data_IF_876722899285
#
_entry.id   IF_876722899285
#
_cell.length_a   1.000
_cell.length_b   1.000
_cell.length_c   1.000
_cell.angle_alpha   90.00
_cell.angle_beta   90.00
_cell.angle_gamma   90.00
#
_symmetry.space_group_name_H-M   'P 1'
#
loop_
_entity.id
_entity.type
_entity.pdbx_description
1 polymer ?
#
# COMPACT_ATOMS: atom_id res chain seq x y z
N UNK A 1 -3.59 -18.56 2.17
CA UNK A 1 -3.34 -17.30 1.78
C UNK A 1 -3.02 -16.99 0.23
N UNK A 2 -3.07 -16.09 -0.05
CA UNK A 2 -3.18 -15.37 -1.43
C UNK A 2 -1.91 -14.64 -1.51
N UNK A 3 -1.43 -14.60 -2.76
CA UNK A 3 0.15 -13.55 -3.10
C UNK A 3 -0.79 -12.73 -4.18
N UNK A 4 -1.04 -11.47 -3.82
CA UNK A 4 -1.57 -10.62 -4.25
C UNK A 4 -0.70 -9.56 -5.21
N UNK A 5 -0.63 -10.02 -6.56
CA UNK A 5 0.08 -9.30 -7.67
C UNK A 5 -0.71 -9.33 -9.16
N UNK A 6 -1.20 -7.88 -9.05
CA UNK A 6 -2.55 -6.76 -9.78
C UNK A 6 -1.92 -5.74 -10.14
N UNK A 7 -2.24 -5.77 -11.46
CA UNK A 7 -2.25 -4.11 -12.20
C UNK A 7 -0.60 -3.15 -11.56
N UNK A 8 -0.54 -2.82 -10.52
CA UNK A 8 -0.26 -1.92 -10.01
C UNK A 8 1.18 -2.28 -9.24
N UNK A 9 1.87 -3.10 -9.73
CA UNK A 9 2.75 -3.56 -8.83
C UNK A 9 3.56 -4.55 -9.79
N UNK A 10 4.83 -4.13 -10.37
CA UNK A 10 5.67 -4.69 -11.10
C UNK A 10 6.18 -6.34 -10.52
N UNK A 11 5.91 -6.44 -8.78
CA UNK A 11 6.79 -7.55 -7.90
C UNK A 11 5.33 -8.07 -7.65
N UNK A 12 5.25 -9.77 -7.47
CA UNK A 12 4.12 -10.37 -7.23
C UNK A 12 4.07 -10.32 -5.34
N UNK A 13 5.07 -9.93 -4.71
CA UNK A 13 4.40 -9.85 -3.54
C UNK A 13 4.55 -8.44 -2.67
N UNK A 14 4.27 -7.89 -3.54
CA UNK A 14 4.26 -5.85 -3.49
C UNK A 14 2.82 -5.10 -3.25
N UNK A 15 1.69 -6.08 -3.90
CA UNK A 15 0.00 -5.63 -4.26
C UNK A 15 -0.66 -5.05 -3.04
N UNK A 16 -1.32 -3.96 -3.28
CA UNK A 16 -2.39 -3.19 -2.04
C UNK A 16 -2.74 -4.46 -1.59
N UNK A 17 -3.05 -5.02 -1.96
CA UNK A 17 -3.83 -6.63 -0.99
C UNK A 17 -3.35 -7.74 -0.77
N UNK A 18 -2.93 -8.04 -0.55
CA UNK A 18 -2.52 -9.66 -0.47
C UNK A 18 -0.94 -9.98 -0.91
N UNK A 19 -0.67 -8.57 -0.26
CA UNK A 19 0.87 -8.11 0.61
C UNK A 19 1.63 -9.29 0.68
N UNK A 20 3.02 -9.75 0.60
CA UNK A 20 3.62 -10.68 1.30
C UNK A 20 4.94 -10.76 1.68
N UNK A 21 5.54 -8.92 1.90
CA UNK A 21 6.90 -8.97 2.08
C UNK A 21 6.76 -8.99 3.58
N UNK A 22 6.27 -9.33 4.21
CA UNK A 22 6.63 -9.58 5.64
C UNK A 22 7.11 -10.96 6.19
N UNK A 23 6.79 -11.87 5.01
CA UNK A 23 7.90 -13.32 4.59
C UNK A 23 8.88 -13.38 5.04
N UNK A 24 9.44 -12.23 4.54
CA UNK A 24 11.15 -11.74 3.81
C UNK A 24 11.39 -10.92 5.24
N UNK A 25 10.41 -9.77 4.88
CA UNK A 25 11.31 -8.81 5.94
C UNK A 25 11.78 -9.12 7.40
N UNK A 26 11.66 -10.07 8.29
CA UNK A 26 12.04 -10.45 9.25
C UNK A 26 13.36 -10.88 9.18
N UNK A 27 13.95 -11.25 7.93
CA UNK A 27 15.21 -11.60 7.32
C UNK A 27 16.04 -10.64 7.05
N UNK A 28 15.57 -9.12 6.86
CA UNK A 28 16.47 -8.24 6.81
C UNK A 28 16.06 -7.53 5.26
N UNK A 29 15.22 -8.42 4.03
CA UNK A 29 15.39 -8.17 2.81
C UNK A 29 13.69 -8.22 2.57
N UNK A 30 13.39 -7.59 1.85
CA UNK A 30 12.22 -7.23 0.83
C UNK A 30 12.05 -7.43 -0.53
N UNK A 31 11.57 -7.74 -1.24
CA UNK A 31 11.24 -7.87 -3.31
C UNK A 31 11.17 -7.04 -3.53
N UNK A 32 12.12 -6.55 -4.49
CA UNK A 32 11.93 -5.38 -5.29
C UNK A 32 11.37 -3.72 -4.93
N UNK A 33 12.75 -4.26 -3.86
CA UNK A 33 12.81 -3.25 -2.75
C UNK A 33 14.21 -2.21 -3.01
N UNK A 34 14.82 -1.20 -2.98
CA UNK A 34 15.97 -0.83 -2.17
C UNK A 34 16.03 -0.90 -0.73
N UNK A 35 17.37 -1.02 -0.69
CA UNK A 35 17.23 -1.42 0.53
C UNK A 35 18.86 -0.26 1.20
N UNK A 36 18.46 0.07 2.39
CA UNK A 36 19.79 0.81 3.05
C UNK A 36 21.22 -0.23 3.69
N UNK A 37 21.95 -0.56 3.38
CA UNK A 37 23.02 -1.61 3.93
C UNK A 37 24.24 -0.74 3.96
N UNK A 38 25.03 -0.41 5.07
CA UNK A 38 26.23 -0.15 5.28
C UNK A 38 26.54 1.32 4.63
N UNK A 39 25.59 1.96 4.18
CA UNK A 39 25.91 3.24 3.92
C UNK A 39 25.95 3.96 2.12
N UNK A 40 25.26 2.47 1.39
CA UNK A 40 25.21 2.31 0.11
C UNK A 40 23.35 1.32 0.15
N UNK A 41 23.27 1.50 -0.98
CA UNK A 41 21.75 1.12 -1.55
C UNK A 41 22.03 -0.35 -2.01
N UNK A 42 21.09 -1.14 -1.40
CA UNK A 42 21.14 -2.67 -2.20
C UNK A 42 19.89 -3.42 -2.93
N UNK A 43 19.36 -3.99 -3.73
CA UNK A 43 18.37 -4.70 -3.73
C UNK A 43 17.73 -5.69 -3.43
N UNK A 44 17.21 -5.54 -2.95
CA UNK A 44 16.24 -6.76 -1.47
C UNK A 44 16.31 -8.14 -2.05
N UNK A 45 15.70 -8.34 -3.58
CA UNK A 45 15.47 -9.22 -4.23
C UNK A 45 16.85 -10.23 -4.64
N UNK A 46 17.98 -9.70 -4.32
CA UNK A 46 19.49 -10.07 -5.26
C UNK A 46 20.21 -10.71 -3.36
N UNK A 47 19.46 -9.76 -2.33
CA UNK A 47 20.18 -10.83 -1.11
C UNK A 47 19.75 -11.77 -0.96
N UNK A 48 20.83 -12.81 -0.32
CA UNK A 48 20.89 -14.34 -0.01
C UNK A 48 19.74 -14.71 0.96
N UNK A 49 19.25 -13.57 1.87
CA UNK A 49 18.28 -13.78 3.02
C UNK A 49 16.93 -14.04 2.16
N UNK A 50 16.81 -13.79 1.12
CA UNK A 50 15.51 -14.28 0.25
C UNK A 50 15.29 -15.48 0.15
N UNK A 51 16.41 -16.57 0.27
CA UNK A 51 16.24 -17.84 0.59
C UNK A 51 15.52 -18.28 1.50
N UNK A 52 15.43 -17.43 2.75
CA UNK A 52 14.25 -17.94 3.67
C UNK A 52 12.90 -17.55 3.79
N UNK A 53 12.19 -16.35 3.39
CA UNK A 53 10.80 -15.98 2.64
C UNK A 53 10.67 -16.90 1.48
N UNK A 54 11.10 -17.60 0.71
CA UNK A 54 10.92 -18.12 -0.42
C UNK A 54 11.01 -19.61 -0.26
N UNK A 55 11.93 -20.40 0.33
CA UNK A 55 11.34 -21.64 1.45
C UNK A 55 10.88 -21.62 2.42
N UNK A 56 9.90 -20.59 3.12
CA UNK A 56 9.19 -20.75 3.73
C UNK A 56 7.81 -20.33 2.53
N UNK A 57 7.25 -19.69 1.72
CA UNK A 57 6.44 -19.65 1.07
C UNK A 57 6.04 -21.16 0.43
N UNK A 58 7.62 -21.72 -0.09
CA UNK A 58 7.47 -23.29 -0.99
C UNK A 58 6.86 -23.94 0.00
N UNK A 59 7.67 -24.00 1.39
CA UNK A 59 6.94 -25.15 2.60
C UNK A 59 5.23 -24.80 2.76
N UNK A 60 4.87 -23.46 2.72
CA UNK A 60 3.40 -23.48 3.16
C UNK A 60 2.73 -23.40 1.33
N UNK A 61 3.33 -23.39 0.68
CA UNK A 61 2.56 -23.93 -0.72
C UNK A 61 2.63 -25.87 -0.54
N UNK A 62 3.44 -26.28 -0.24
CA UNK A 62 3.51 -27.88 0.07
C UNK A 62 2.78 -28.59 0.29
N UNK A 63 2.32 -27.64 2.09
CA UNK A 63 1.63 -27.88 3.12
C UNK A 63 -0.03 -27.66 2.43
N UNK A 64 -0.53 -26.55 1.20
CA UNK A 64 -1.71 -26.33 0.48
C UNK A 64 -2.21 -25.32 1.63
N UNK A 65 -1.71 -24.26 2.45
CA UNK A 65 -1.81 -23.17 2.70
C UNK A 65 -1.78 -22.01 1.81
N UNK A 66 -1.25 -21.98 0.65
CA UNK A 66 -1.10 -21.45 -0.38
C UNK A 66 -2.16 -21.69 -1.67
N UNK A 67 -2.93 -20.91 -2.30
CA UNK A 67 -3.43 -21.40 -3.47
C UNK A 67 -2.55 -21.33 -4.43
N UNK A 68 -2.61 -22.87 -5.45
CA UNK A 68 -2.29 -23.12 -6.56
C UNK A 68 -2.27 -22.04 -7.71
N UNK A 69 -3.34 -21.34 -7.48
CA UNK A 69 -3.50 -20.05 -8.19
C UNK A 69 -2.79 -18.60 -7.71
N UNK A 70 -2.09 -18.81 -6.59
CA UNK A 70 -2.00 -17.83 -5.83
C UNK A 70 -1.11 -16.65 -6.82
N UNK A 71 -0.24 -16.73 -7.35
CA UNK A 71 0.76 -15.64 -8.98
C UNK A 71 0.06 -15.11 -9.68
N UNK A 72 -1.39 -15.90 -9.83
CA UNK A 72 -2.19 -15.10 -10.98
C UNK A 72 -3.20 -14.31 -10.53
N UNK A 73 -3.29 -13.79 -8.76
CA UNK A 73 -4.58 -13.44 -8.45
C UNK A 73 -4.04 -12.07 -8.55
N UNK A 74 -4.84 -11.08 -9.18
CA UNK A 74 -4.50 -9.31 -8.87
C UNK A 74 -5.55 -8.90 -7.95
N UNK A 75 -5.71 -7.99 -7.49
CA UNK A 75 -6.40 -7.25 -6.26
C UNK A 75 -7.91 -7.71 -6.34
N UNK A 76 -8.02 -7.52 -7.41
CA UNK A 76 -9.41 -8.25 -7.80
C UNK A 76 -10.15 -8.77 -7.65
N UNK A 77 -9.60 -9.87 -8.14
CA UNK A 77 -9.12 -11.24 -7.99
C UNK A 77 -9.70 -11.49 -6.06
N UNK A 78 -8.12 -11.20 -5.95
CA UNK A 78 -8.38 -11.20 -4.24
C UNK A 78 -9.36 -10.99 -3.73
N UNK A 79 -10.30 -9.94 -3.50
CA UNK A 79 -11.27 -8.98 -3.41
C UNK A 79 -12.74 -10.36 -3.94
N UNK A 80 -12.80 -10.49 -4.89
CA UNK A 80 -14.05 -11.01 -5.17
C UNK A 80 -13.36 -12.50 -4.44
N UNK A 81 -12.20 -13.37 -4.77
CA UNK A 81 -11.85 -14.46 -3.32
C UNK A 81 -12.70 -14.54 -2.29
N UNK A 82 -12.10 -13.58 -0.99
CA UNK A 82 -12.50 -12.86 -0.09
C UNK A 82 -13.75 -12.94 0.06
N UNK A 83 -14.97 -12.21 -0.48
CA UNK A 83 -15.64 -11.85 -0.80
C UNK A 83 -17.14 -13.61 -1.04
N UNK A 84 -16.05 -14.17 -1.68
CA UNK A 84 -16.66 -15.41 -1.93
C UNK A 84 -16.49 -16.39 -0.64
N UNK A 85 -15.40 -15.96 0.65
CA UNK A 85 -15.05 -16.52 1.54
C UNK A 85 -13.77 -17.77 1.20
N UNK A 86 -13.38 -17.38 0.50
CA UNK A 86 -12.33 -18.50 0.10
C UNK A 86 -10.97 -18.50 0.69
N UNK A 87 -10.90 -16.62 1.75
CA UNK A 87 -9.33 -16.50 1.16
C UNK A 87 -9.65 -16.31 3.03
N UNK A 88 -8.33 -17.13 3.82
CA UNK A 88 -8.24 -16.91 5.32
C UNK A 88 -7.81 -16.44 6.02
N UNK A 89 -6.73 -16.10 5.44
CA UNK A 89 -5.80 -14.71 5.90
C UNK A 89 -4.99 -14.02 4.71
N UNK A 90 -4.98 -12.45 4.83
CA UNK A 90 -4.40 -11.67 3.85
C UNK A 90 -4.06 -10.91 4.63
N UNK A 91 -3.01 -10.10 4.09
CA UNK A 91 -2.48 -8.54 4.35
C UNK A 91 -2.86 -7.49 3.72
N UNK A 92 -2.98 -6.42 3.77
CA UNK A 92 -4.10 -5.57 3.21
C UNK A 92 -3.74 -4.17 3.96
N UNK A 93 -4.15 -3.04 3.60
CA UNK A 93 -4.40 -1.79 4.29
C UNK A 93 -5.69 -1.32 5.26
N UNK A 94 -5.50 -0.89 6.20
CA UNK A 94 -6.52 -0.56 7.38
C UNK A 94 -7.86 -0.23 7.23
N UNK A 95 -8.00 -0.11 5.83
CA UNK A 95 -9.35 0.37 5.68
C UNK A 95 -9.84 -1.12 4.60
N UNK A 96 -8.97 -2.08 4.43
CA UNK A 96 -9.47 -3.56 4.28
C UNK A 96 -11.22 -4.15 4.43
N UNK A 97 -11.93 -3.22 6.19
CA UNK A 97 -13.04 -3.78 6.48
C UNK A 97 -14.51 -3.08 5.93
N UNK A 98 -13.82 -2.02 5.48
CA UNK A 98 -14.95 -1.06 4.73
C UNK A 98 -15.39 -2.00 3.35
N UNK A 99 -14.25 -2.17 2.35
CA UNK A 99 -14.25 -3.33 1.50
C UNK A 99 -12.82 -4.62 1.30
N UNK A 100 -13.14 -5.91 0.71
CA UNK A 100 -14.62 -6.41 0.69
C UNK A 100 -14.93 -7.54 1.86
N UNK A 101 -14.55 -6.98 3.35
CA UNK A 101 -15.04 -7.82 3.86
C UNK A 101 -16.74 -7.91 4.06
N UNK A 102 -17.61 -6.46 3.75
CA UNK A 102 -19.21 -6.67 4.09
C UNK A 102 -19.53 -7.81 3.08
N UNK A 103 -18.95 -7.74 1.54
CA UNK A 103 -19.31 -8.48 0.86
C UNK A 103 -19.28 -10.06 1.15
N UNK A 104 -18.08 -10.43 2.13
CA UNK A 104 -17.77 -11.75 3.18
C UNK A 104 -18.61 -11.92 3.57
N UNK A 105 -19.72 -10.99 4.29
CA UNK A 105 -20.09 -11.18 5.80
C UNK A 105 -21.97 -11.23 4.68
N UNK A 106 -22.17 -11.04 3.87
CA UNK A 106 -23.19 -11.02 2.87
C UNK A 106 -23.40 -12.26 2.47
N UNK A 107 -22.17 -12.79 1.53
CA UNK A 107 -22.47 -13.70 0.62
C UNK A 107 -22.09 -14.94 1.72
N UNK A 108 -21.65 -14.93 2.57
CA UNK A 108 -21.03 -16.15 3.76
C UNK A 108 -21.59 -15.83 4.96
N UNK A 109 -22.69 -16.75 5.47
CA UNK A 109 -23.09 -16.44 6.40
C UNK A 109 -22.91 -16.97 7.75
N UNK A 110 -22.53 -16.36 8.46
CA UNK A 110 -21.77 -16.72 9.57
C UNK A 110 -19.54 -16.23 9.60
N UNK A 111 -19.30 -15.89 8.54
CA UNK A 111 -17.84 -15.54 7.90
C UNK A 111 -17.79 -14.33 8.34
N UNK A 112 -16.56 -13.93 8.96
CA UNK A 112 -15.88 -12.55 8.88
C UNK A 112 -14.26 -12.56 8.87
N UNK A 113 -13.94 -11.65 8.96
CA UNK A 113 -12.60 -10.91 8.83
C UNK A 113 -12.30 -10.02 10.19
N UNK A 114 -10.97 -10.51 10.47
CA UNK A 114 -10.88 -9.39 11.73
C UNK A 114 -9.43 -8.64 11.59
N UNK A 115 -8.92 -7.55 12.02
CA UNK A 115 -7.45 -7.21 11.94
C UNK A 115 -6.62 -7.58 13.06
N UNK A 116 -5.39 -8.27 12.74
CA UNK A 116 -4.40 -8.33 13.60
C UNK A 116 -2.92 -7.66 13.90
N UNK A 117 -2.25 -7.37 14.24
CA UNK A 117 -1.18 -6.97 14.21
C UNK A 117 -0.45 -8.15 13.23
N UNK A 118 0.63 -7.65 12.57
CA UNK A 118 1.61 -8.00 11.42
C UNK A 118 2.12 -9.60 11.96
N UNK A 119 1.88 -10.65 11.67
CA UNK A 119 2.88 -11.49 12.35
C UNK A 119 4.11 -11.65 12.24
N UNK A 120 4.59 -12.09 13.21
CA UNK A 120 6.32 -12.38 13.99
C UNK A 120 6.90 -13.57 13.03
N UNK A 121 7.92 -14.04 12.23
CA UNK A 121 8.51 -14.77 12.25
C UNK A 121 10.23 -14.49 12.97
N UNK A 122 10.19 -15.95 13.31
CA UNK A 122 11.63 -15.45 14.46
C UNK A 122 11.42 -14.94 15.18
N UNK A 123 10.30 -14.08 16.14
CA UNK A 123 10.42 -13.05 17.05
C UNK A 123 10.07 -12.32 16.92
N UNK A 124 10.46 -11.98 15.09
CA UNK A 124 10.70 -10.51 14.49
C UNK A 124 9.40 -10.12 13.71
N UNK A 125 8.54 -9.06 13.55
CA UNK A 125 7.54 -8.24 12.46
C UNK A 125 8.36 -7.40 11.60
N UNK A 126 8.46 -7.48 10.46
CA UNK A 126 8.88 -6.44 9.67
C UNK A 126 8.27 -6.43 8.08
N UNK A 127 7.78 -5.78 7.48
CA UNK A 127 7.36 -5.70 6.23
C UNK A 127 7.69 -4.51 5.24
N UNK A 128 7.49 -4.53 3.89
CA UNK A 128 7.61 -3.09 3.23
C UNK A 128 7.04 -2.12 3.60
N UNK A 129 7.61 -0.56 3.90
CA UNK A 129 6.83 0.36 4.20
C UNK A 129 5.83 0.65 2.73
N UNK A 130 5.06 1.53 3.20
CA UNK A 130 3.86 2.53 1.86
C UNK A 130 5.21 3.61 1.23
N UNK A 131 4.86 3.18 -0.06
CA UNK A 131 5.45 4.45 -0.80
C UNK A 131 4.17 5.59 -0.91
N UNK A 132 4.76 6.47 -0.29
CA UNK A 132 3.89 7.98 0.04
C UNK A 132 4.00 8.89 -1.34
N UNK A 133 4.85 8.81 -2.46
CA UNK A 133 4.73 9.39 -3.59
C UNK A 133 3.95 8.66 -4.46
N UNK A 134 2.46 9.21 -4.46
CA UNK A 134 1.51 8.85 -5.62
C UNK A 134 1.08 9.86 -6.65
N UNK A 135 1.85 10.24 -7.44
CA UNK A 135 1.92 10.32 -8.95
C UNK A 135 2.31 12.46 -8.00
N UNK A 136 2.44 13.05 -9.41
CA UNK A 136 2.39 14.48 -9.18
C UNK A 136 2.48 15.15 -10.07
N UNK A 137 2.02 16.46 -10.18
CA UNK A 137 1.52 17.49 -10.79
C UNK A 137 2.72 18.07 -11.35
N UNK A 138 3.44 17.60 -12.78
CA UNK A 138 4.20 17.58 -13.71
C UNK A 138 4.05 19.33 -14.51
N UNK A 139 4.55 19.96 -13.95
CA UNK A 139 4.40 21.58 -14.99
C UNK A 139 5.51 21.70 -16.08
N UNK A 140 4.95 22.14 -17.52
CA UNK A 140 6.41 21.95 -18.21
C UNK A 140 6.97 22.78 -18.07
N UNK A 141 8.33 23.17 -18.41
CA UNK A 141 9.23 24.05 -18.28
C UNK A 141 8.44 25.21 -19.50
N UNK A 142 8.83 26.87 -18.84
CA UNK A 142 8.19 28.01 -19.45
C UNK A 142 6.07 28.15 -19.25
N UNK A 143 6.30 27.39 -18.55
CA UNK A 143 4.46 27.49 -18.17
C UNK A 143 4.43 29.09 -17.80
N UNK A 144 3.28 29.38 -18.62
CA UNK A 144 3.81 31.35 -18.10
C UNK A 144 2.66 31.81 -17.04
N UNK A 145 1.85 30.31 -16.67
CA UNK A 145 1.29 30.82 -15.34
C UNK A 145 1.18 29.53 -14.33
N UNK A 146 2.72 29.76 -13.94
CA UNK A 146 2.73 28.52 -12.60
C UNK A 146 2.36 28.76 -11.24
N UNK A 147 2.09 30.28 -10.91
CA UNK A 147 1.16 31.00 -10.04
C UNK A 147 -0.22 30.90 -9.94
N UNK A 148 -0.60 30.65 -10.76
CA UNK A 148 -1.92 30.39 -11.03
C UNK A 148 -2.52 29.13 -10.60
N UNK A 149 -1.50 27.90 -11.24
CA UNK A 149 -1.80 26.55 -10.01
C UNK A 149 -0.92 26.81 -8.68
N UNK A 150 -0.36 27.35 -8.05
CA UNK A 150 -0.17 27.26 -7.15
C UNK A 150 -1.42 28.42 -6.35
N UNK A 151 -1.98 29.33 -6.70
CA UNK A 151 -2.97 29.72 -6.17
C UNK A 151 -4.65 28.75 -5.74
N UNK A 152 -4.00 27.74 -7.13
CA UNK A 152 -5.90 26.53 -7.00
C UNK A 152 -4.95 25.93 -5.84
N UNK A 153 -3.98 25.41 -5.87
CA UNK A 153 -3.55 24.47 -4.60
C UNK A 153 -3.48 24.90 -3.55
N UNK A 154 -3.12 26.38 -3.28
CA UNK A 154 -3.88 27.34 -2.05
C UNK A 154 -4.96 26.97 -1.52
N UNK A 155 -6.03 27.27 -2.65
CA UNK A 155 -7.55 27.32 -2.85
C UNK A 155 -8.39 25.64 -2.26
N UNK A 156 -7.59 24.81 -3.08
CA UNK A 156 -7.66 23.59 -2.95
C UNK A 156 -7.73 22.92 -1.73
N UNK A 157 -6.73 23.50 -0.88
CA UNK A 157 -5.95 22.84 0.17
C UNK A 157 -7.03 23.53 1.46
N UNK A 158 -7.39 24.52 1.53
CA UNK A 158 -8.51 24.74 2.35
C UNK A 158 -9.57 23.80 2.78
N UNK A 159 -9.78 22.87 2.57
CA UNK A 159 -10.74 21.83 2.86
C UNK A 159 -10.98 21.28 4.20
N UNK A 160 -12.31 21.64 4.69
CA UNK A 160 -12.50 21.42 6.18
C UNK A 160 -11.66 21.95 7.37
N UNK A 161 -11.16 23.27 6.63
CA UNK A 161 -10.37 24.43 7.63
C UNK A 161 -11.61 25.39 7.97
N UNK A 162 -11.82 25.77 9.41
CA UNK A 162 -12.81 26.56 9.88
C UNK A 162 -12.52 27.83 8.92
N UNK A 163 -13.51 28.54 8.84
CA UNK A 163 -13.49 30.10 7.71
C UNK A 163 -13.16 30.03 6.45
N UNK A 164 -12.70 28.98 6.13
CA UNK A 164 -12.55 28.71 4.42
C UNK A 164 -13.72 28.70 3.88
N UNK A 165 -13.93 28.92 2.90
CA UNK A 165 -15.01 28.44 1.59
C UNK A 165 -15.29 27.23 1.46
N UNK A 166 -14.60 26.27 2.08
CA UNK A 166 -14.25 25.18 1.67
C UNK A 166 -14.71 24.50 3.33
N UNK A 167 -15.00 25.11 4.09
CA UNK A 167 -15.35 24.79 5.32
C UNK A 167 -16.13 23.31 5.52
N UNK A 168 -17.37 23.19 4.67
CA UNK A 168 -18.33 22.16 4.72
C UNK A 168 -17.90 21.10 3.97
N UNK A 169 -17.24 21.25 2.71
CA UNK A 169 -17.07 20.90 1.78
C UNK A 169 -16.84 21.24 0.59
N UNK A 170 -16.10 20.84 -0.90
CA UNK A 170 -15.61 21.54 -2.11
C UNK A 170 -17.23 21.78 -2.49
N UNK A 171 -18.30 21.01 -2.39
CA UNK A 171 -19.71 21.29 -3.37
C UNK A 171 -20.79 21.21 -2.86
N UNK A 172 -21.70 22.15 -2.23
CA UNK A 172 -22.95 21.76 -1.98
C UNK A 172 -24.12 20.58 -2.80
N UNK A 173 -24.59 19.87 -2.72
CA UNK A 173 -24.76 18.79 -3.39
C UNK A 173 -24.00 17.65 -3.95
N UNK A 174 -23.05 17.71 -3.81
CA UNK A 174 -22.44 16.84 -4.30
C UNK A 174 -21.53 15.95 -3.21
N UNK A 175 -20.35 16.89 -2.44
CA UNK A 175 -19.84 15.84 -1.10
C UNK A 175 -20.50 16.06 0.31
N UNK A 176 -20.58 17.40 0.52
CA UNK A 176 -21.86 17.90 1.41
C UNK A 176 -23.21 18.56 1.06
N UNK A 177 -24.17 18.63 2.02
CA UNK A 177 -25.87 18.82 1.80
C UNK A 177 -26.22 20.01 3.20
N UNK A 178 -26.51 21.00 3.14
CA UNK A 178 -27.53 21.55 4.36
C UNK A 178 -28.69 21.42 4.06
N UNK A 179 -29.36 20.48 5.63
CA UNK A 179 -30.61 20.22 6.11
C UNK A 179 -31.27 21.05 5.73
N UNK A 180 -32.41 20.98 6.32
CA UNK A 180 -33.64 22.41 6.17
C UNK A 180 -33.91 22.44 7.48
N UNK A 181 -32.99 21.90 8.63
CA UNK A 181 -32.83 22.79 10.13
C UNK A 181 -31.47 23.39 10.32
N UNK A 182 -30.79 23.65 8.94
CA UNK A 182 -29.33 23.90 8.84
C UNK A 182 -28.58 23.43 9.38
N UNK A 183 -28.47 22.03 9.60
CA UNK A 183 -27.18 21.24 10.04
C UNK A 183 -26.30 21.09 8.95
N UNK A 184 -25.54 20.55 8.60
CA UNK A 184 -24.60 19.81 7.44
C UNK A 184 -24.44 18.04 7.47
N UNK A 185 -24.84 17.70 6.75
CA UNK A 185 -24.28 16.65 6.38
C UNK A 185 -23.69 16.24 5.01
N UNK A 186 -22.64 15.00 5.38
CA UNK A 186 -21.76 14.04 4.11
C UNK A 186 -22.10 12.83 3.94
N UNK A 187 -23.84 12.75 4.24
CA UNK A 187 -24.22 10.88 4.44
C UNK A 187 -24.73 11.11 2.86
N UNK A 188 -24.68 10.35 2.17
CA UNK A 188 -25.01 10.03 0.68
C UNK A 188 -26.63 10.00 1.29
N UNK A 189 -27.31 9.63 1.97
CA UNK A 189 -28.76 9.42 1.37
C UNK A 189 -29.37 10.59 1.89
N UNK A 190 -28.53 11.96 2.51
CA UNK A 190 -29.04 13.13 2.54
C UNK A 190 -28.10 14.22 1.52
N UNK A 191 -27.98 13.83 0.67
CA UNK A 191 -27.34 14.55 -0.72
C UNK A 191 -28.54 14.16 -1.64
N UNK A 192 -28.85 15.78 -2.17
CA UNK A 192 -30.14 15.19 -4.04
C UNK A 192 -29.56 14.33 -4.91
N UNK A 193 -29.51 13.50 -5.59
CA UNK A 193 -29.09 12.53 -6.36
C UNK A 193 -27.42 11.98 -5.91
N UNK A 194 -27.58 11.49 -4.79
CA UNK A 194 -26.50 10.44 -4.36
C UNK A 194 -24.93 11.46 -4.57
N UNK A 195 -24.17 10.79 -3.79
CA UNK A 195 -22.91 11.65 -3.66
C UNK A 195 -21.79 11.49 -4.53
N UNK A 196 -21.53 12.47 -5.43
CA UNK A 196 -20.44 12.94 -6.62
C UNK A 196 -19.09 13.20 -5.44
N UNK A 197 -18.23 12.50 -5.88
CA UNK A 197 -17.20 13.23 -5.14
C UNK A 197 -16.35 14.04 -5.67
N UNK A 198 -16.00 15.33 -5.57
CA UNK A 198 -15.24 16.19 -6.33
C UNK A 198 -13.85 15.74 -6.89
N UNK A 199 -13.58 15.17 -5.75
CA UNK A 199 -11.94 15.21 -5.68
C UNK A 199 -11.67 14.10 -7.36
N UNK A 200 -12.50 13.70 -8.02
CA UNK A 200 -12.73 13.26 -8.98
C UNK A 200 -12.40 14.22 -10.13
N UNK A 201 -12.65 15.49 -10.05
CA UNK A 201 -12.66 16.85 -10.77
C UNK A 201 -11.87 17.68 -10.77
N UNK A 202 -11.10 17.63 -9.37
CA UNK A 202 -10.15 19.07 -9.26
C UNK A 202 -8.51 18.16 -10.13
N UNK A 203 -7.99 19.06 -10.02
CA UNK A 203 -5.93 18.30 -10.54
C UNK A 203 -5.39 17.68 -9.53
N UNK A 204 -5.51 17.93 -8.21
CA UNK A 204 -5.20 17.36 -7.60
C UNK A 204 -6.08 17.62 -6.17
N UNK A 205 -6.26 16.23 -5.82
CA UNK A 205 -6.90 16.12 -4.55
C UNK A 205 -6.05 16.11 -3.19
N UNK A 206 -5.87 17.00 -2.28
CA UNK A 206 -4.96 16.93 -0.95
C UNK A 206 -5.61 15.89 -0.29
N UNK A 207 -4.71 15.08 -0.32
CA UNK A 207 -4.35 14.24 0.90
C UNK A 207 -3.50 14.13 1.77
N UNK A 208 -3.40 14.16 3.05
CA UNK A 208 -2.28 13.87 4.10
C UNK A 208 -2.65 12.14 4.06
N UNK A 209 -1.87 11.57 3.74
CA UNK A 209 -2.10 9.87 4.08
C UNK A 209 -1.99 9.44 5.11
N UNK A 210 -1.52 10.18 6.27
CA UNK A 210 -1.24 9.98 7.85
C UNK A 210 -1.85 10.97 8.75
N UNK A 211 -2.71 11.96 8.35
CA UNK A 211 -3.45 12.38 9.31
C UNK A 211 -4.68 11.79 9.85
N UNK A 212 -5.69 10.82 8.84
CA UNK A 212 -6.46 9.68 8.66
C UNK A 212 -6.15 8.38 9.59
N UNK A 213 -5.14 8.08 9.17
CA UNK A 213 -4.88 7.01 9.96
C UNK A 213 -4.65 7.12 11.69
N UNK A 214 -3.50 8.38 11.54
CA UNK A 214 -3.38 9.21 13.22
C UNK A 214 -4.98 8.76 13.97
N UNK A 215 -5.93 9.99 13.34
CA UNK A 215 -6.74 10.23 13.76
C UNK A 215 -7.56 8.80 14.38
N UNK A 216 -7.56 7.79 13.46
CA UNK A 216 -8.55 6.42 13.41
C UNK A 216 -7.70 5.63 14.60
N UNK A 217 -6.40 5.77 14.82
CA UNK A 217 -5.84 4.96 15.27
C UNK A 217 -5.43 5.74 17.01
N UNK A 218 -5.71 7.08 17.47
CA UNK A 218 -6.14 7.76 18.44
C UNK A 218 -7.76 7.30 18.66
N UNK A 219 -8.92 7.49 17.87
CA UNK A 219 -10.19 7.14 18.11
C UNK A 219 -10.27 5.52 18.69
N UNK A 220 -9.51 4.57 18.02
CA UNK A 220 -9.10 3.41 18.16
C UNK A 220 -8.78 3.10 19.64
N UNK A 221 -7.85 3.80 20.11
CA UNK A 221 -7.25 3.99 21.99
C UNK A 221 -8.40 4.65 23.08
N UNK A 222 -9.03 4.51 22.40
CA UNK A 222 -10.34 5.06 23.44
C UNK A 222 -10.14 6.97 23.88
N UNK A 223 -9.40 7.81 23.04
CA UNK A 223 -9.81 9.03 23.17
C UNK A 223 -11.07 9.53 22.64
N UNK A 224 -10.87 10.58 24.14
CA UNK A 224 -12.66 11.14 24.64
C UNK A 224 -12.67 12.42 22.79
N UNK A 225 -13.81 12.46 22.10
CA UNK A 225 -13.71 13.19 21.07
C UNK A 225 -14.37 14.38 21.58
N UNK A 226 -13.18 15.18 20.50
CA UNK A 226 -13.23 17.15 21.09
C UNK A 226 -13.67 17.84 19.65
N UNK A 227 -13.36 17.43 18.78
CA UNK A 227 -13.87 18.18 17.49
C UNK A 227 -14.93 17.10 16.42
N UNK A 228 -16.01 17.65 15.68
CA UNK A 228 -16.60 17.38 14.54
C UNK A 228 -16.07 15.73 13.64
N UNK A 229 -14.81 16.16 13.69
CA UNK A 229 -14.34 15.07 12.76
C UNK A 229 -13.96 13.60 13.47
N UNK A 230 -13.84 13.95 14.84
CA UNK A 230 -13.32 12.86 15.72
C UNK A 230 -14.75 12.38 16.29
N UNK A 231 -15.98 12.54 16.49
CA UNK A 231 -16.98 12.33 16.66
C UNK A 231 -17.66 11.44 15.28
N UNK A 232 -16.88 11.91 14.04
CA UNK A 232 -17.61 11.07 12.93
C UNK A 232 -16.75 10.07 12.39
N UNK A 233 -15.08 9.92 12.67
CA UNK A 233 -14.59 8.92 12.50
C UNK A 233 -15.28 7.73 13.29
N UNK A 234 -15.65 7.75 14.97
CA UNK A 234 -16.29 7.22 15.63
C UNK A 234 -17.33 6.44 15.06
N UNK A 235 -18.15 6.96 13.88
CA UNK A 235 -19.48 6.28 12.66
C UNK A 235 -18.92 4.81 11.89
N UNK A 236 -17.42 5.22 12.02
CA UNK A 236 -16.65 4.28 10.79
C UNK A 236 -16.76 2.89 11.63
N UNK A 237 -16.80 1.76 11.00
CA UNK A 237 -16.50 0.46 11.18
C UNK A 237 -15.32 0.39 12.12
N UNK A 238 -15.90 -0.08 13.25
CA UNK A 238 -14.76 -0.42 14.71
C UNK A 238 -13.40 -1.43 14.14
N UNK A 239 -14.08 -2.19 13.12
CA UNK A 239 -13.04 -3.06 12.32
C UNK A 239 -11.80 -2.28 12.21
N UNK A 240 -11.94 -0.95 11.32
CA UNK A 240 -10.87 -0.25 10.92
C UNK A 240 -10.75 0.90 11.54
N UNK A 241 -11.12 0.88 12.51
CA UNK A 241 -10.37 1.87 13.69
C UNK A 241 -9.38 0.82 14.36
N UNK A 242 -9.75 -0.32 14.18
CA UNK A 242 -8.94 -1.25 15.08
C UNK A 242 -7.33 -1.42 14.60
N UNK A 243 -7.77 -1.49 12.87
CA UNK A 243 -6.92 -2.01 12.05
C UNK A 243 -5.97 -0.65 12.24
N UNK A 244 -6.16 0.57 12.10
CA UNK A 244 -5.79 1.66 11.78
C UNK A 244 -4.52 1.96 12.83
N UNK A 245 -5.11 1.20 14.34
CA UNK A 245 -4.18 1.24 15.36
C UNK A 245 -3.58 0.25 15.08
N UNK A 246 -2.98 -0.86 14.74
CA UNK A 246 -2.12 -1.96 14.64
C UNK A 246 -0.77 -1.26 13.41
N UNK A 247 -1.36 -0.54 12.37
CA UNK A 247 -0.90 -0.14 11.75
C UNK A 247 0.24 1.60 12.10
N UNK A 248 -0.51 2.10 12.83
CA UNK A 248 0.21 3.43 13.48
C UNK A 248 1.08 2.67 14.50
N UNK A 249 1.04 1.86 15.31
CA UNK A 249 1.67 0.95 16.39
C UNK A 249 3.03 0.09 15.77
N UNK A 250 2.67 -0.48 14.72
CA UNK A 250 3.77 -1.07 13.65
C UNK A 250 4.96 -0.07 13.02
N UNK A 251 4.37 1.31 12.49
CA UNK A 251 5.43 2.24 12.42
C UNK A 251 6.07 2.73 13.34
N UNK A 252 5.51 2.82 14.82
CA UNK A 252 5.92 3.12 16.02
C UNK A 252 7.14 2.36 16.32
N UNK A 253 6.95 1.30 16.22
CA UNK A 253 7.83 -0.31 16.36
C UNK A 253 8.85 0.12 15.32
N UNK A 254 9.02 0.33 14.27
CA UNK A 254 9.95 0.37 13.25
C UNK A 254 9.58 -0.98 12.69
N UNK A 255 8.37 -1.36 12.00
CA UNK A 255 8.09 -2.72 12.02
C UNK A 255 8.26 -2.76 9.80
N UNK A 256 7.98 -1.04 9.35
CA UNK A 256 7.90 -1.09 7.93
C UNK A 256 9.21 -0.56 7.59
N UNK A 257 9.73 -1.69 6.34
CA UNK A 257 11.10 -0.95 6.08
C UNK A 257 10.82 -0.50 5.05
N UNK A 258 11.55 0.92 4.90
CA UNK A 258 11.30 2.25 3.76
C UNK A 258 11.95 1.91 3.27
N UNK A 259 11.77 2.41 1.69
CA UNK A 259 12.56 1.77 0.52
C UNK A 259 13.38 3.25 0.27
N UNK A 260 14.55 2.34 0.10
CA UNK A 260 16.26 3.52 0.19
C UNK A 260 16.42 4.49 -1.23
N UNK A 261 15.37 3.86 -1.39
CA UNK A 261 16.01 4.68 -3.49
C UNK A 261 14.48 5.14 -3.61
N UNK A 262 13.93 6.84 -3.24
CA UNK A 262 13.24 7.67 -3.28
C UNK A 262 13.56 8.61 -4.44
N UNK A 263 14.34 8.53 -5.57
CA UNK A 263 14.83 9.53 -6.37
C UNK A 263 13.36 8.89 -7.63
N UNK A 264 13.55 9.69 -8.87
CA UNK A 264 13.75 9.50 -9.80
C UNK A 264 13.74 8.03 -10.54
N UNK A 265 13.01 7.12 -11.21
CA UNK A 265 13.58 5.92 -11.96
C UNK A 265 14.85 6.02 -12.89
N UNK A 266 16.13 5.57 -12.42
CA UNK A 266 17.20 5.50 -13.37
C UNK A 266 17.03 5.09 -14.65
N UNK A 267 18.30 5.37 -15.97
CA UNK A 267 18.02 5.25 -16.99
C UNK A 267 17.91 3.50 -17.08
N UNK A 268 18.78 2.55 -16.38
CA UNK A 268 18.85 1.31 -16.30
C UNK A 268 17.49 1.00 -16.03
N UNK A 269 16.99 1.66 -14.66
CA UNK A 269 15.60 1.23 -14.29
C UNK A 269 14.47 1.39 -15.06
N UNK A 270 14.37 2.31 -15.82
CA UNK A 270 13.51 2.54 -16.99
C UNK A 270 13.87 1.86 -18.30
N UNK A 271 15.00 1.20 -18.29
CA UNK A 271 14.85 0.57 -19.68
C UNK A 271 15.13 -1.12 -19.37
N UNK A 272 15.63 -1.88 -18.01
CA UNK A 272 15.67 -2.72 -17.54
C UNK A 272 15.01 -3.25 -16.46
N UNK A 273 14.49 -2.41 -15.86
CA UNK A 273 13.17 -2.92 -14.78
C UNK A 273 12.20 -3.94 -14.93
N UNK A 274 11.93 -3.64 -16.62
CA UNK A 274 10.47 -4.61 -16.66
C UNK A 274 10.48 -6.00 -16.65
N UNK A 275 12.27 -6.00 -17.77
CA UNK A 275 12.49 -7.57 -18.02
C UNK A 275 13.28 -8.41 -16.55
N UNK A 276 13.86 -7.36 -15.51
CA UNK A 276 14.66 -7.99 -13.93
C UNK A 276 13.29 -8.22 -13.14
N UNK A 277 11.89 -7.77 -13.58
CA UNK A 277 10.99 -7.73 -12.52
C UNK A 277 10.88 -8.77 -13.05
N UNK A 278 10.15 -9.31 -14.08
CA UNK A 278 9.75 -10.84 -14.67
C UNK A 278 10.41 -11.79 -14.60
N UNK A 279 11.66 -11.38 -14.75
CA UNK A 279 13.39 -12.47 -14.09
C UNK A 279 12.51 -12.94 -12.66
N UNK A 280 12.71 -12.31 -11.55
CA UNK A 280 12.24 -12.14 -10.06
C UNK A 280 11.36 -12.86 -10.37
N UNK A 281 10.14 -12.87 -10.48
CA UNK A 281 8.36 -13.38 -10.71
C UNK A 281 8.67 -14.71 -11.03
N UNK A 282 8.77 -14.71 -12.27
CA UNK A 282 9.36 -15.90 -13.17
C UNK A 282 9.88 -17.09 -12.20
N UNK A 283 11.29 -16.59 -11.81
CA UNK A 283 12.54 -17.24 -10.49
C UNK A 283 11.83 -17.71 -9.35
N UNK A 284 10.64 -16.78 -8.59
CA UNK A 284 10.78 -16.87 -7.59
C UNK A 284 8.85 -17.55 -7.22
N UNK A 285 8.48 -16.96 -8.05
CA UNK A 285 6.77 -18.34 -8.17
C UNK A 285 7.62 -19.51 -8.56
N UNK A 286 8.44 -20.20 -9.46
CA UNK A 286 9.29 -21.45 -9.38
C UNK A 286 9.55 -22.15 -8.82
N UNK A 287 10.40 -21.32 -7.59
CA UNK A 287 10.82 -21.57 -6.46
C UNK A 287 9.88 -22.16 -5.24
N UNK A 288 8.80 -20.87 -5.40
CA UNK A 288 7.54 -21.77 -4.49
C UNK A 288 6.72 -22.43 -4.86
N UNK A 289 6.77 -22.85 -5.68
CA UNK A 289 5.72 -24.04 -6.83
C UNK A 289 6.24 -25.43 -6.78
N UNK A 290 7.37 -25.32 -6.25
CA UNK A 290 8.77 -26.46 -5.77
C UNK A 290 8.95 -26.59 -7.97
N UNK A 291 8.61 -25.79 -8.84
CA UNK A 291 9.17 -26.25 -10.03
C UNK A 291 10.56 -26.05 -10.25
N UNK A 292 11.33 -25.06 -9.67
CA UNK A 292 12.72 -25.04 -9.26
C UNK A 292 13.04 -24.77 -7.99
N UNK A 293 14.37 -25.97 -7.54
CA UNK A 293 14.89 -25.69 -6.56
C UNK A 293 15.50 -24.16 -5.70
N UNK A 294 15.64 -24.65 -4.36
CA UNK A 294 16.17 -23.20 -3.95
C UNK A 294 17.23 -22.79 -4.25
N UNK A 295 18.32 -23.69 -4.66
CA UNK A 295 19.33 -22.76 -5.26
C UNK A 295 19.56 -22.38 -6.90
N UNK A 296 17.98 -22.35 -7.69
CA UNK A 296 17.68 -21.00 -8.76
C UNK A 296 17.95 -20.27 -8.45
N UNK A 297 17.73 -19.61 -7.10
CA UNK A 297 17.97 -18.51 -6.56
C UNK A 297 19.32 -17.48 -6.69
N UNK A 298 20.61 -18.85 -6.64
CA UNK A 298 22.02 -18.06 -6.97
C UNK A 298 22.18 -17.77 -8.47
N UNK A 299 21.38 -18.52 -9.42
CA UNK A 299 21.05 -18.26 -10.92
C UNK A 299 20.46 -17.42 -11.16
N UNK A 300 19.38 -16.43 -10.55
CA UNK A 300 18.97 -15.45 -10.49
C UNK A 300 20.04 -14.27 -10.42
N UNK A 301 20.13 -14.32 -9.38
CA UNK A 301 21.13 -13.34 -8.61
C UNK A 301 22.11 -13.12 -10.16
N UNK A 302 22.94 -13.81 -10.94
CA UNK A 302 23.92 -13.76 -11.40
C UNK A 302 23.46 -13.25 -12.70
N UNK A 303 22.46 -13.77 -13.43
CA UNK A 303 21.22 -12.85 -14.33
C UNK A 303 20.84 -11.41 -14.83
N UNK A 304 20.41 -11.82 -12.74
CA UNK A 304 19.66 -10.25 -12.74
C UNK A 304 20.62 -9.13 -12.83
N UNK A 305 22.06 -9.46 -12.39
CA UNK A 305 23.12 -8.09 -12.42
C UNK A 305 23.27 -7.76 -14.06
N UNK A 306 23.69 -9.19 -14.64
CA UNK A 306 24.31 -9.31 -16.07
C UNK A 306 23.06 -8.75 -16.72
N UNK A 307 21.50 -8.42 -16.99
CA UNK A 307 20.68 -8.00 -17.52
C UNK A 307 21.04 -6.36 -17.39
N UNK A 308 21.16 -6.01 -16.43
CA UNK A 308 20.86 -4.75 -16.44
C UNK A 308 21.11 -4.20 -15.12
N UNK A 309 20.79 -5.01 -13.52
CA UNK A 309 20.63 -5.15 -12.57
C UNK A 309 21.89 -4.48 -11.83
N UNK A 310 23.23 -4.71 -12.18
CA UNK A 310 24.40 -3.87 -11.65
C UNK A 310 24.76 -2.52 -11.63
N UNK A 311 24.19 -2.31 -13.16
CA UNK A 311 23.89 -1.10 -13.80
C UNK A 311 22.78 -0.40 -12.89
N UNK A 312 21.68 -1.03 -12.69
CA UNK A 312 20.89 -0.12 -11.31
C UNK A 312 20.84 -0.13 -10.23
N UNK A 313 21.99 -1.01 -9.76
CA UNK A 313 22.44 -0.86 -8.30
C UNK A 313 23.55 0.49 -8.24
N UNK A 314 24.27 0.62 -9.19
CA UNK A 314 25.23 1.71 -9.52
C UNK A 314 24.86 3.46 -9.63
N UNK A 315 23.59 3.11 -10.40
CA UNK A 315 23.15 4.46 -10.63
C UNK A 315 22.16 4.69 -9.43
N UNK A 316 21.50 3.78 -8.76
CA UNK A 316 20.97 3.95 -7.31
C UNK A 316 21.96 4.79 -6.08
N UNK A 317 23.19 3.81 -6.19
CA UNK A 317 24.48 4.10 -5.46
C UNK A 317 24.92 5.49 -5.39
N UNK A 318 24.70 5.82 -7.05
CA UNK A 318 25.31 7.49 -7.33
C UNK A 318 24.19 8.21 -6.97
N UNK A 319 22.76 8.19 -7.16
CA UNK A 319 21.82 8.87 -6.40
C UNK A 319 22.21 8.98 -5.28
N UNK A 320 22.60 7.85 -4.61
CA UNK A 320 22.10 7.64 -3.18
C UNK A 320 23.51 8.53 -2.51
N UNK A 321 24.03 8.73 -3.11
CA UNK A 321 25.46 9.28 -2.45
C UNK A 321 25.33 10.92 -2.53
N UNK A 322 24.72 11.57 -3.82
CA UNK A 322 23.93 12.82 -3.63
C UNK A 322 22.92 13.08 -3.02
N UNK A 323 22.58 12.65 -2.41
CA UNK A 323 21.30 12.42 -1.37
C UNK A 323 21.58 12.40 -0.02
N UNK A 324 22.53 12.29 0.31
CA UNK A 324 22.62 12.44 1.93
C UNK A 324 23.36 13.81 2.18
#
# INVERSE_FOLDING_TARGET
>A
MSLGSGGSSPSIFNGWLGESTWVFGPFGTIPNQWLEKDGSVVHGSTLPEMKEGLGRLRDWYDKGYISKEAGLHDENKLAELIGQGRVGIVVAPYWLPNWPIPDLEKNVPGATMNPYPLPTLNGKAAARDTTFLRGGLIVREGFEHTDALFLYLNRIFEKGKQGSEFENGWYENYDYTVKADGTVSVDDADIPGGKVGPAKYVLMEPKDPFTNLKLLAKMSRGAEPSTAEEQRVLRTNPKTLKAAEFVDDGWSAGTYMANAFTGSPTKAMQTKGGILAKLEGETFLGIIYGQKPLDAFDTFVKEWDKIGGEQETKEANEWYQKSK
#
